data_IF_919753083246
#
_entry.id   IF_919753083246
#
_cell.length_a   1.000
_cell.length_b   1.000
_cell.length_c   1.000
_cell.angle_alpha   90.00
_cell.angle_beta   90.00
_cell.angle_gamma   90.00
#
_symmetry.space_group_name_H-M   'P 1'
#
loop_
_entity.id
_entity.type
_entity.pdbx_description
1 polymer ?
#
# COMPACT_ATOMS: atom_id res chain seq x y z
N UNK A 1 -22.80 -31.43 22.52
CA UNK A 1 -22.98 -30.47 22.11
C UNK A 1 -22.01 -29.57 23.31
N UNK A 2 -21.49 -28.65 22.58
CA UNK A 2 -20.80 -27.87 24.06
C UNK A 2 -21.82 -26.19 23.69
N UNK A 3 -22.32 -25.98 24.73
CA UNK A 3 -23.21 -24.65 24.97
C UNK A 3 -22.29 -23.30 24.20
N UNK A 4 -21.30 -23.39 24.23
CA UNK A 4 -20.18 -22.32 23.63
C UNK A 4 -20.20 -22.20 22.56
N UNK A 5 -21.00 -23.19 21.41
CA UNK A 5 -20.72 -23.31 19.78
C UNK A 5 -21.52 -22.42 19.01
N UNK A 6 -22.08 -22.07 20.08
CA UNK A 6 -23.76 -21.11 19.45
C UNK A 6 -23.67 -19.55 19.04
N UNK A 7 -22.27 -19.01 19.28
CA UNK A 7 -21.79 -17.45 18.80
C UNK A 7 -20.76 -16.88 18.18
N UNK A 8 -21.17 -17.42 16.50
CA UNK A 8 -20.75 -16.99 15.73
C UNK A 8 -20.26 -15.26 15.89
N UNK A 9 -19.03 -14.65 15.67
CA UNK A 9 -19.20 -13.27 16.59
C UNK A 9 -18.84 -12.44 14.83
N UNK A 10 -19.45 -12.00 14.33
CA UNK A 10 -19.31 -11.11 13.37
C UNK A 10 -18.57 -9.77 13.63
N UNK A 11 -16.77 -9.71 13.31
CA UNK A 11 -16.24 -8.32 13.19
C UNK A 11 -15.97 -8.46 11.49
N UNK A 12 -15.96 -6.45 12.11
CA UNK A 12 -15.95 -5.29 11.13
C UNK A 12 -14.16 -5.51 11.07
N UNK A 13 -13.63 -5.49 9.84
CA UNK A 13 -12.58 -5.04 9.93
C UNK A 13 -12.03 -3.80 9.13
N UNK A 14 -11.35 -2.61 9.61
CA UNK A 14 -11.21 -1.67 8.41
C UNK A 14 -9.84 -1.82 8.16
N UNK A 15 -9.40 -1.62 6.51
CA UNK A 15 -8.17 -1.72 6.15
C UNK A 15 -7.90 0.24 5.72
N UNK A 16 -6.83 0.51 6.82
CA UNK A 16 -6.47 2.03 6.41
C UNK A 16 -5.24 2.08 5.39
N UNK A 17 -5.87 2.57 4.02
CA UNK A 17 -4.78 3.26 3.63
C UNK A 17 -3.38 3.54 3.71
N UNK A 18 -2.29 3.60 3.80
CA UNK A 18 -0.83 4.94 4.05
C UNK A 18 -0.36 4.92 2.68
N UNK A 19 -0.66 5.55 1.97
CA UNK A 19 0.31 6.21 1.54
C UNK A 19 1.85 6.34 2.21
N UNK A 20 3.17 5.85 1.74
CA UNK A 20 4.27 6.00 2.03
C UNK A 20 4.91 7.44 1.64
N UNK A 21 4.72 8.15 2.66
CA UNK A 21 5.58 9.55 1.57
C UNK A 21 6.73 9.26 1.47
N UNK A 22 6.79 9.62 -0.12
CA UNK A 22 7.91 9.69 -1.10
C UNK A 22 7.72 9.65 -2.51
N UNK A 23 6.90 10.62 -2.81
CA UNK A 23 7.33 11.39 -4.21
C UNK A 23 6.74 10.34 -5.05
N UNK A 24 6.24 8.83 -4.49
CA UNK A 24 5.96 7.83 -5.45
C UNK A 24 4.35 7.96 -6.07
N UNK A 25 3.85 7.81 -7.01
CA UNK A 25 2.93 8.55 -8.02
C UNK A 25 1.64 7.62 -8.03
N UNK A 26 1.77 6.50 -6.59
CA UNK A 26 0.81 5.50 -6.46
C UNK A 26 -0.58 6.38 -5.59
N UNK A 27 -2.03 6.33 -5.73
CA UNK A 27 -2.76 6.40 -5.49
C UNK A 27 -3.95 5.16 -5.20
N UNK A 28 -4.70 4.57 -3.98
CA UNK A 28 -5.30 4.13 -3.78
C UNK A 28 -6.69 4.60 -4.42
N UNK A 29 -7.62 3.71 -5.14
CA UNK A 29 -9.04 4.66 -5.09
C UNK A 29 -10.23 4.70 -3.99
N UNK A 30 -9.57 4.11 -2.63
CA UNK A 30 -10.49 4.36 -1.43
C UNK A 30 -9.09 4.90 -0.24
N UNK A 31 -10.09 5.87 0.50
CA UNK A 31 -8.66 6.18 1.41
C UNK A 31 -8.93 5.36 2.54
N UNK A 32 -9.83 4.26 2.79
CA UNK A 32 -9.97 3.44 3.42
C UNK A 32 -10.92 1.81 3.03
N UNK A 33 -10.76 1.00 3.17
CA UNK A 33 -11.15 -0.48 2.54
C UNK A 33 -12.47 -0.76 3.83
N UNK A 34 -13.89 -1.23 4.49
CA UNK A 34 -14.34 -1.66 5.57
C UNK A 34 -15.15 -2.65 4.80
N UNK A 35 -14.59 -3.62 5.61
CA UNK A 35 -15.40 -5.58 5.42
C UNK A 35 -15.72 -5.66 7.04
N UNK A 36 -16.71 -6.50 6.73
CA UNK A 36 -17.52 -7.69 7.47
C UNK A 36 -17.02 -8.49 6.85
N UNK A 37 -15.84 -9.78 8.46
CA UNK A 37 -15.82 -11.30 7.77
C UNK A 37 -16.44 -11.43 9.37
N UNK A 38 -17.30 -13.15 8.91
CA UNK A 38 -17.27 -13.64 9.91
C UNK A 38 -16.40 -14.92 10.52
N UNK A 39 -16.31 -15.14 11.89
CA UNK A 39 -15.50 -16.65 12.46
C UNK A 39 -15.39 -17.36 11.24
N UNK A 40 -16.49 -17.86 10.78
CA UNK A 40 -16.89 -19.04 10.09
C UNK A 40 -16.38 -18.40 8.27
N UNK A 41 -15.64 -17.69 7.81
CA UNK A 41 -15.83 -17.25 6.69
C UNK A 41 -14.56 -18.52 6.56
N UNK A 42 -14.63 -18.45 5.27
CA UNK A 42 -13.89 -19.21 4.67
C UNK A 42 -12.51 -19.25 4.38
N UNK A 43 -11.44 -19.64 4.34
CA UNK A 43 -10.06 -19.32 4.04
C UNK A 43 -10.01 -18.79 2.90
N UNK A 44 -9.44 -17.86 2.09
CA UNK A 44 -9.19 -17.33 0.80
C UNK A 44 -9.91 -15.87 0.67
N UNK A 45 -10.01 -15.30 -0.26
CA UNK A 45 -10.14 -13.91 -0.94
C UNK A 45 -11.02 -13.21 -0.15
N UNK A 46 -10.71 -11.85 -0.01
CA UNK A 46 -12.14 -11.16 1.17
C UNK A 46 -12.30 -9.93 -0.12
N UNK A 47 -11.05 -9.38 -0.36
CA UNK A 47 -11.72 -7.89 -1.65
C UNK A 47 -9.98 -7.87 -2.08
N UNK A 48 -10.05 -7.06 -3.34
CA UNK A 48 -9.29 -6.71 -3.88
C UNK A 48 -9.26 -5.16 -3.55
N UNK A 49 -7.63 -4.63 -3.19
CA UNK A 49 -7.37 -3.23 -2.62
C UNK A 49 -6.85 -2.43 -4.50
N UNK A 50 -6.97 -1.30 -4.90
CA UNK A 50 -6.96 -1.15 -6.23
C UNK A 50 -6.08 0.35 -5.91
N UNK A 51 -4.66 0.59 -6.68
CA UNK A 51 -4.13 1.65 -6.29
C UNK A 51 -3.72 2.04 -7.92
N UNK A 52 -3.95 3.20 -8.45
CA UNK A 52 -2.92 3.66 -9.98
C UNK A 52 -1.90 4.57 -9.57
N UNK A 53 -1.03 4.17 -10.38
CA UNK A 53 0.12 5.00 -10.69
C UNK A 53 0.22 6.24 -11.88
N UNK A 54 1.10 7.24 -11.21
CA UNK A 54 1.64 8.36 -12.15
C UNK A 54 2.45 8.79 -12.80
N UNK A 55 3.69 8.16 -13.73
CA UNK A 55 2.59 7.72 -14.86
C UNK A 55 2.33 6.42 -15.21
N UNK A 56 0.89 6.73 -15.71
CA UNK A 56 -0.52 5.33 -15.89
C UNK A 56 1.33 3.95 -16.40
N UNK A 57 0.86 2.59 -15.85
CA UNK A 57 1.45 1.78 -16.42
C UNK A 57 2.26 1.29 -15.68
N UNK A 58 3.14 1.59 -14.67
CA UNK A 58 4.08 1.34 -13.52
C UNK A 58 3.49 0.10 -12.91
N UNK A 59 3.80 -0.94 -12.46
CA UNK A 59 3.43 -2.01 -11.29
C UNK A 59 3.28 -1.50 -9.90
N UNK A 60 2.59 -1.99 -9.31
CA UNK A 60 2.01 -1.41 -7.63
C UNK A 60 2.41 -2.57 -6.79
N UNK A 61 3.23 -2.63 -6.01
CA UNK A 61 3.75 -3.50 -5.01
C UNK A 61 2.42 -3.40 -3.65
N UNK A 62 2.20 -3.86 -3.23
CA UNK A 62 0.96 -4.32 -1.99
C UNK A 62 1.67 -4.56 -1.14
N UNK A 63 1.72 -4.33 0.47
CA UNK A 63 1.81 -4.71 1.50
C UNK A 63 1.24 -4.20 2.74
N UNK A 64 0.92 -5.66 3.90
CA UNK A 64 0.05 -5.38 4.90
C UNK A 64 1.43 -4.18 5.42
N UNK A 65 0.84 -3.46 6.46
CA UNK A 65 1.88 -2.79 7.40
C UNK A 65 1.93 -3.46 8.99
N UNK A 66 2.68 -3.86 8.97
CA UNK A 66 3.04 -5.23 10.36
C UNK A 66 3.65 -3.71 11.57
N UNK A 67 2.49 -4.19 12.65
CA UNK A 67 3.15 -3.40 13.69
C UNK A 67 2.91 -4.29 15.40
N UNK A 68 3.59 -4.16 16.30
CA UNK A 68 3.92 -5.08 17.52
C UNK A 68 2.58 -5.09 18.34
N UNK A 69 2.00 -4.46 17.74
CA UNK A 69 0.55 -4.08 18.62
C UNK A 69 -0.39 -4.82 17.98
N UNK A 70 -0.23 -4.78 16.35
CA UNK A 70 -1.24 -5.57 15.49
C UNK A 70 -0.80 -6.08 13.99
N UNK A 71 -0.69 -7.28 14.56
CA UNK A 71 0.34 -8.34 13.99
C UNK A 71 -1.35 -8.81 13.03
N UNK A 72 -1.51 -7.86 11.38
CA UNK A 72 -2.15 -8.34 10.47
C UNK A 72 -1.98 -9.02 9.65
N UNK A 73 -0.57 -9.56 9.64
CA UNK A 73 0.06 -10.86 8.98
C UNK A 73 -0.48 -12.59 9.70
N UNK A 74 -0.92 -12.16 10.91
CA UNK A 74 -1.10 -13.71 11.43
C UNK A 74 -2.92 -14.09 10.72
N UNK A 75 -3.64 -13.18 10.34
CA UNK A 75 -4.92 -13.85 9.90
C UNK A 75 -5.24 -13.39 8.05
N UNK A 76 -4.35 -12.34 8.02
CA UNK A 76 -4.19 -11.39 6.38
C UNK A 76 -3.11 -12.17 5.77
N UNK A 77 -3.16 -12.17 4.90
CA UNK A 77 -2.14 -11.69 3.62
C UNK A 77 -2.86 -10.57 2.43
N UNK A 78 -1.99 -9.87 1.54
CA UNK A 78 -2.10 -9.34 0.93
C UNK A 78 -0.86 -9.67 -0.58
N UNK A 79 -2.00 -10.34 -1.74
CA UNK A 79 -1.18 -10.48 -2.73
C UNK A 79 0.12 -9.37 -3.19
N UNK A 80 0.81 -9.11 -3.66
CA UNK A 80 1.91 -7.87 -3.43
C UNK A 80 1.48 -7.62 -5.02
N UNK A 81 1.21 -8.55 -6.00
CA UNK A 81 1.01 -7.79 -7.33
C UNK A 81 -0.08 -7.29 -8.08
N UNK A 82 -1.24 -8.02 -7.33
CA UNK A 82 -2.62 -7.71 -7.32
C UNK A 82 -3.48 -7.37 -6.47
N UNK A 83 -3.06 -6.68 -5.51
CA UNK A 83 -3.95 -6.00 -4.20
C UNK A 83 -4.60 -7.32 -3.40
N UNK A 84 -5.05 -8.21 -3.96
CA UNK A 84 -6.14 -9.03 -2.98
C UNK A 84 -5.82 -9.57 -2.02
N UNK A 85 -6.63 -9.18 -0.73
CA UNK A 85 -6.33 -9.14 0.34
C UNK A 85 -6.89 -10.98 0.56
N UNK A 86 -6.15 -11.62 1.81
CA UNK A 86 -6.76 -13.10 1.49
C UNK A 86 -7.16 -13.47 3.08
N UNK A 87 -8.06 -14.04 3.46
CA UNK A 87 -8.10 -14.44 5.19
C UNK A 87 -7.22 -15.93 4.82
N UNK A 88 -6.26 -16.26 5.32
CA UNK A 88 -5.43 -17.32 6.07
C UNK A 88 -5.49 -18.05 7.18
N UNK A 89 -6.14 -17.74 8.38
CA UNK A 89 -6.43 -18.27 9.36
C UNK A 89 -7.47 -18.17 9.92
N UNK A 90 -8.68 -18.91 10.80
CA UNK A 90 -9.43 -18.38 10.83
C UNK A 90 -9.53 -17.06 12.13
N UNK A 91 -10.40 -16.51 12.09
CA UNK A 91 -10.75 -15.42 12.95
C UNK A 91 -11.38 -16.33 14.28
N UNK A 92 -10.82 -16.57 15.51
CA UNK A 92 -11.26 -16.83 17.03
C UNK A 92 -11.33 -15.52 17.43
N UNK A 93 -12.31 -14.88 17.92
CA UNK A 93 -12.70 -13.29 18.67
C UNK A 93 -13.19 -13.75 19.68
N UNK A 94 -13.30 -15.14 20.15
CA UNK A 94 -13.99 -15.11 21.06
C UNK A 94 -13.23 -14.73 22.58
N UNK A 95 -11.55 -15.11 22.22
CA UNK A 95 -10.42 -14.26 22.70
C UNK A 95 -10.21 -12.86 23.00
N UNK A 96 -10.71 -12.34 21.96
CA UNK A 96 -10.36 -10.96 21.56
C UNK A 96 -11.70 -10.21 21.36
N UNK A 97 -12.79 -9.67 22.16
CA UNK A 97 -13.91 -8.70 22.11
C UNK A 97 -13.93 -7.65 20.93
N UNK A 98 -12.83 -7.42 20.15
CA UNK A 98 -12.81 -5.77 19.16
C UNK A 98 -13.90 -6.43 18.49
N UNK A 99 -15.39 -5.97 18.16
CA UNK A 99 -16.12 -5.66 17.25
C UNK A 99 -15.11 -5.34 15.78
N UNK A 100 -14.65 -4.28 16.24
CA UNK A 100 -13.42 -3.59 15.14
C UNK A 100 -12.39 -3.87 14.76
N UNK A 101 -11.59 -3.70 14.04
CA UNK A 101 -9.95 -3.71 13.96
C UNK A 101 -9.61 -2.95 12.86
N UNK A 102 -8.68 -2.41 13.25
CA UNK A 102 -8.14 -1.40 12.01
C UNK A 102 -6.67 -2.14 11.32
N UNK A 103 -6.48 -2.17 10.21
CA UNK A 103 -5.26 -2.75 9.60
C UNK A 103 -4.37 -2.11 8.83
N UNK A 104 -2.95 -1.53 8.63
CA UNK A 104 -2.90 -0.68 7.53
C UNK A 104 -2.31 -1.19 6.67
N UNK A 105 -2.34 -0.60 5.77
CA UNK A 105 -1.83 -1.23 4.12
C UNK A 105 -0.89 -0.05 3.49
N UNK A 106 -0.10 -0.87 2.38
CA UNK A 106 0.77 -0.01 1.82
C UNK A 106 0.94 -0.35 0.66
N UNK A 107 1.13 0.98 -0.55
CA UNK A 107 1.13 0.36 -1.83
C UNK A 107 2.45 1.07 -2.52
N UNK A 108 3.83 0.67 -3.38
CA UNK A 108 4.47 1.04 -3.98
C UNK A 108 4.62 0.81 -5.52
N UNK A 109 4.60 1.99 -6.07
CA UNK A 109 5.16 2.41 -7.50
C UNK A 109 6.34 1.10 -7.76
N UNK A 110 6.78 0.66 -8.79
CA UNK A 110 7.58 -0.02 -9.21
C UNK A 110 7.99 0.33 -11.00
N UNK A 111 8.86 1.00 -11.01
CA UNK A 111 9.14 1.43 -12.49
C UNK A 111 9.51 0.40 -13.14
N UNK A 112 8.51 0.02 -14.30
CA UNK A 112 8.93 -1.01 -15.10
C UNK A 112 9.82 -0.53 -15.99
N UNK A 113 10.69 0.91 -16.70
CA UNK A 113 11.96 0.63 -17.07
C UNK A 113 12.78 1.73 -16.48
N UNK A 114 13.80 1.22 -16.36
CA UNK A 114 15.42 1.45 -15.63
C UNK A 114 15.33 3.03 -16.20
N UNK A 115 15.42 3.83 -15.33
CA UNK A 115 15.63 5.35 -15.47
C UNK A 115 16.74 5.55 -16.69
N UNK A 116 16.66 5.68 -18.34
CA UNK A 116 17.46 6.34 -18.52
C UNK A 116 18.12 7.80 -18.19
N UNK A 117 19.16 8.03 -17.20
CA UNK A 117 19.46 8.93 -17.23
C UNK A 117 20.12 9.50 -18.18
N UNK A 118 19.55 10.80 -19.10
CA UNK A 118 20.35 11.84 -19.86
C UNK A 118 21.56 12.16 -19.20
N UNK A 119 23.06 12.62 -19.39
CA UNK A 119 23.63 13.24 -18.77
C UNK A 119 23.14 14.65 -18.41
N UNK A 120 23.08 15.02 -17.56
CA UNK A 120 22.84 16.82 -17.49
C UNK A 120 23.84 17.39 -17.75
N UNK A 121 23.46 18.12 -19.09
CA UNK A 121 24.32 19.39 -19.80
C UNK A 121 23.70 20.54 -19.08
N UNK A 122 24.76 21.10 -18.17
CA UNK A 122 24.76 22.65 -17.94
C UNK A 122 25.85 22.96 -17.36
N UNK A 123 26.82 23.18 -18.83
CA UNK A 123 27.95 24.02 -18.85
C UNK A 123 27.72 25.55 -19.29
N UNK A 124 26.85 26.11 -18.19
CA UNK A 124 26.85 27.69 -19.06
C UNK A 124 28.28 28.26 -18.36
N UNK A 125 28.99 28.60 -19.20
CA UNK A 125 29.88 29.75 -18.80
C UNK A 125 29.62 30.91 -19.61
N UNK A 126 29.30 31.63 -19.70
CA UNK A 126 29.36 32.99 -20.25
C UNK A 126 29.85 34.53 -19.36
N UNK A 127 30.54 34.81 -19.85
CA UNK A 127 31.65 36.75 -19.55
C UNK A 127 32.80 35.71 -19.14
N UNK A 128 33.72 35.94 -20.32
CA UNK A 128 34.29 37.53 -20.41
C UNK A 128 34.75 37.37 -22.14
N UNK A 129 33.86 37.98 -22.78
CA UNK A 129 34.36 39.02 -24.19
C UNK A 129 33.83 40.20 -24.57
N UNK A 130 34.74 41.32 -24.05
CA UNK A 130 34.26 42.98 -24.81
C UNK A 130 35.28 43.60 -23.81
N UNK A 131 36.72 43.82 -24.45
CA UNK A 131 37.53 45.09 -23.62
C UNK A 131 39.08 44.80 -24.82
N UNK A 132 38.17 45.07 -25.85
CA UNK A 132 39.49 45.49 -26.60
C UNK A 132 38.48 46.19 -28.12
N UNK A 133 38.97 47.06 -28.28
CA UNK A 133 40.40 48.05 -28.75
C UNK A 133 39.83 49.66 -28.91
N UNK A 134 40.78 49.99 -28.68
CA UNK A 134 41.35 51.65 -29.62
C UNK A 134 41.64 52.83 -28.15
N UNK A 135 43.01 53.29 -28.56
CA UNK A 135 43.50 53.20 -30.25
C UNK A 135 43.13 54.70 -30.58
N UNK A 136 43.59 55.70 -30.29
CA UNK A 136 44.06 56.93 -30.85
C UNK A 136 44.53 57.80 -30.18
#
# INVERSE_FOLDING_TARGET
>A
MDPASFLKIITNSTFMVTQLFGRDPVQFDELQYNITVSEDAPLGPLLTLTAITYPEGESVHYSLVESSHRPSSKWFKINPSSGVLLLVQPLDYEQNKRVSRRHDVSALSLPTTQPTQPPYYTRVSRRDDVSGESGG
#
